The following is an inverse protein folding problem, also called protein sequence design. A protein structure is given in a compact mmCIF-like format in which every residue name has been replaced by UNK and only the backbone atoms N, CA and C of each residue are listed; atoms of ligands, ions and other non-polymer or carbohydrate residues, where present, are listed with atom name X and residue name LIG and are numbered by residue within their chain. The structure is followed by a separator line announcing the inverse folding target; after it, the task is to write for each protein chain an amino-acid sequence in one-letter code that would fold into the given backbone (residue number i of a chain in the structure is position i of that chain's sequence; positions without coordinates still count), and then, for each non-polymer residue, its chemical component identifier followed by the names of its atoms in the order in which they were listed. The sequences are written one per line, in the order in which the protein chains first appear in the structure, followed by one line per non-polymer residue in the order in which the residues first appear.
data_IF_147691154674
#
_entry.id   IF_147691154674
#
_cell.length_a   1.000
_cell.length_b   1.000
_cell.length_c   1.000
_cell.angle_alpha   90.00
_cell.angle_beta   90.00
_cell.angle_gamma   90.00
#
_symmetry.space_group_name_H-M   'P 1'
#
loop_
_entity.id
_entity.type
_entity.pdbx_description
1 polymer ?
#
# COMPACT_ATOMS: atom_id res chain seq x y z
N UNK A 1 -12.59 12.14 1.74
CA UNK A 1 -13.46 11.70 2.70
C UNK A 1 -12.89 12.70 4.49
N UNK A 2 -13.58 14.09 4.77
CA UNK A 2 -12.82 14.55 5.14
C UNK A 2 -12.76 14.06 6.72
N UNK A 3 -13.61 13.47 7.17
CA UNK A 3 -14.10 12.39 8.65
C UNK A 3 -12.71 11.12 8.76
N UNK A 4 -11.72 11.17 8.05
CA UNK A 4 -10.36 10.62 8.07
C UNK A 4 -9.19 11.41 8.73
N UNK A 5 -9.62 12.55 7.99
CA UNK A 5 -8.71 13.52 8.21
C UNK A 5 -8.74 13.76 9.70
N UNK A 6 -10.15 14.16 10.64
CA UNK A 6 -10.70 14.62 11.91
C UNK A 6 -10.63 13.54 12.75
N UNK A 7 -10.77 12.20 12.45
CA UNK A 7 -10.31 10.68 13.43
C UNK A 7 -8.89 11.27 13.75
N UNK A 8 -8.03 11.00 12.72
CA UNK A 8 -6.80 11.43 12.80
C UNK A 8 -6.18 12.72 13.68
N UNK A 9 -6.73 13.58 13.95
CA UNK A 9 -6.95 14.77 14.51
C UNK A 9 -7.62 14.19 16.14
N UNK A 10 -8.39 13.50 15.89
CA UNK A 10 -8.93 13.24 17.42
C UNK A 10 -7.76 11.90 18.24
N UNK A 11 -7.54 11.29 17.02
CA UNK A 11 -6.42 10.16 18.17
C UNK A 11 -5.10 11.13 18.15
N UNK A 12 -4.69 12.24 17.70
CA UNK A 12 -3.70 12.74 18.09
C UNK A 12 -3.87 13.61 19.17
N UNK A 13 -5.56 13.97 19.27
CA UNK A 13 -5.75 14.96 21.08
C UNK A 13 -6.23 14.01 22.00
N UNK A 14 -6.89 13.17 21.85
CA UNK A 14 -7.17 12.33 22.78
C UNK A 14 -6.18 10.76 23.02
N UNK A 15 -5.88 10.04 21.92
CA UNK A 15 -5.26 8.97 22.50
C UNK A 15 -3.32 9.37 22.65
N UNK A 16 -3.03 10.23 21.63
CA UNK A 16 -1.03 10.35 21.75
C UNK A 16 -1.21 10.68 23.44
N UNK A 17 -2.09 11.69 24.29
CA UNK A 17 -1.19 11.78 25.58
C UNK A 17 -1.50 10.35 27.21
N UNK A 18 -1.89 9.49 26.39
CA UNK A 18 -2.21 8.63 26.76
C UNK A 18 -1.58 7.41 26.43
N UNK A 19 -0.58 7.35 25.43
CA UNK A 19 0.26 6.64 24.83
C UNK A 19 1.95 6.93 24.28
N UNK A 20 3.03 6.47 24.28
CA UNK A 20 4.07 7.30 23.81
C UNK A 20 4.08 7.73 22.34
N UNK A 21 3.25 6.67 21.57
CA UNK A 21 3.29 6.93 20.13
C UNK A 21 2.06 6.49 19.16
N UNK A 22 1.72 7.62 18.58
CA UNK A 22 0.52 6.91 17.85
C UNK A 22 0.89 6.81 16.14
N UNK A 23 0.52 5.85 15.69
CA UNK A 23 0.80 5.67 14.32
C UNK A 23 -0.26 5.01 13.27
N UNK A 24 -1.21 6.17 13.21
CA UNK A 24 -2.37 6.18 12.12
C UNK A 24 -1.66 5.72 10.69
N UNK A 25 -2.16 5.50 9.69
CA UNK A 25 -2.22 4.86 8.15
C UNK A 25 -3.27 4.78 7.52
N UNK A 26 -2.84 5.69 6.26
CA UNK A 26 -3.84 6.07 5.25
C UNK A 26 -3.32 5.04 4.08
N UNK A 27 -4.38 4.48 3.74
CA UNK A 27 -3.60 3.54 2.81
C UNK A 27 -4.65 3.65 1.69
N UNK A 28 -4.49 3.70 0.47
CA UNK A 28 -5.25 4.03 -0.87
C UNK A 28 -4.75 3.30 -2.27
N UNK A 29 -6.11 3.16 -2.44
CA UNK A 29 -5.89 2.38 -4.38
C UNK A 29 -5.96 4.07 -5.47
N UNK A 30 -5.78 4.97 -4.58
CA UNK A 30 -5.59 6.36 -5.97
C UNK A 30 -7.03 6.29 -6.62
N UNK A 31 -8.22 6.45 -6.10
CA UNK A 31 -9.31 5.90 -6.87
C UNK A 31 -9.85 7.55 -7.92
N UNK A 32 -10.06 7.17 -9.26
CA UNK A 32 -9.55 7.91 -10.59
C UNK A 32 -10.65 9.01 -10.52
N UNK A 33 -11.67 8.66 -10.10
CA UNK A 33 -13.07 9.04 -10.18
C UNK A 33 -13.21 10.83 -8.66
N UNK A 34 -12.23 9.99 -7.69
CA UNK A 34 -12.73 11.69 -6.49
C UNK A 34 -11.68 12.61 -6.87
N UNK A 35 -12.14 13.48 -7.67
CA UNK A 35 -11.74 14.77 -7.53
C UNK A 35 -10.93 15.56 -6.49
N UNK A 36 -11.21 14.97 -5.50
CA UNK A 36 -11.20 15.45 -3.78
C UNK A 36 -9.08 15.03 -3.47
N UNK A 37 -8.98 14.34 -4.57
CA UNK A 37 -8.22 12.87 -3.80
C UNK A 37 -6.81 13.28 -3.66
N UNK A 38 -6.24 14.52 -4.87
CA UNK A 38 -4.98 15.30 -4.60
C UNK A 38 -4.83 16.49 -3.34
N UNK A 39 -5.88 17.37 -2.98
CA UNK A 39 -6.28 17.70 -1.72
C UNK A 39 -6.19 16.85 -0.34
N UNK A 40 -6.71 15.71 -0.66
CA UNK A 40 -6.63 15.01 0.61
C UNK A 40 -5.22 14.68 0.84
N UNK A 41 -4.22 13.69 -0.22
CA UNK A 41 -3.45 13.11 -0.24
C UNK A 41 -2.21 14.58 0.51
N UNK A 42 -1.97 15.62 -0.02
CA UNK A 42 -1.76 16.71 0.34
C UNK A 42 -1.68 17.27 1.94
N UNK A 43 -3.45 17.06 2.33
CA UNK A 43 -3.62 17.42 3.70
C UNK A 43 -2.98 16.28 4.56
N UNK A 44 -3.36 15.15 4.31
CA UNK A 44 -2.58 13.86 5.07
C UNK A 44 -1.09 13.92 5.40
N UNK A 45 -0.38 14.15 4.24
CA UNK A 45 1.02 13.95 4.53
C UNK A 45 1.21 15.28 5.26
N UNK A 46 1.01 16.54 5.10
CA UNK A 46 0.95 17.56 5.71
C UNK A 46 0.72 17.37 7.26
N UNK A 47 -0.38 16.70 7.32
CA UNK A 47 -0.95 16.19 8.81
C UNK A 47 0.05 14.93 9.42
N UNK A 48 0.97 14.31 8.60
CA UNK A 48 1.85 13.06 9.17
C UNK A 48 3.28 13.59 9.36
N UNK A 49 3.62 14.90 8.57
CA UNK A 49 5.20 15.45 8.62
C UNK A 49 4.89 16.33 9.65
N UNK A 50 3.63 17.03 10.22
CA UNK A 50 3.54 18.01 11.01
C UNK A 50 2.99 17.92 12.34
N UNK A 51 1.67 17.40 12.14
CA UNK A 51 0.86 16.93 13.47
C UNK A 51 1.38 15.67 13.86
N UNK A 52 2.06 14.85 13.36
CA UNK A 52 2.52 13.12 13.67
C UNK A 52 4.19 13.11 13.82
N UNK A 53 4.66 14.23 13.88
CA UNK A 53 6.17 14.26 13.70
C UNK A 53 7.13 13.25 13.01
N UNK A 54 6.16 13.02 11.63
CA UNK A 54 6.39 11.71 10.62
C UNK A 54 5.99 10.41 10.91
N UNK A 55 5.51 10.28 12.49
CA UNK A 55 4.88 8.86 12.82
C UNK A 55 3.75 8.02 11.96
N UNK A 56 2.99 9.05 11.39
CA UNK A 56 1.59 8.83 10.71
C UNK A 56 2.61 7.94 9.14
N UNK A 57 1.38 7.10 8.41
CA UNK A 57 2.15 6.15 7.17
C UNK A 57 1.31 6.89 6.08
N UNK A 58 1.19 6.87 4.89
CA UNK A 58 0.96 6.64 4.02
C UNK A 58 0.93 5.26 2.84
N UNK A 59 0.33 4.42 2.81
CA UNK A 59 0.58 3.86 1.50
C UNK A 59 -0.19 3.80 0.55
N UNK A 60 0.34 3.43 -0.87
CA UNK A 60 -0.53 3.13 -2.00
C UNK A 60 -0.09 2.07 -2.17
N UNK A 61 -1.86 1.48 -2.64
CA UNK A 61 -1.68 -0.02 -3.29
C UNK A 61 -1.66 0.30 -4.98
N UNK A 62 -0.20 -0.11 -5.31
CA UNK A 62 -0.02 -0.15 -6.53
C UNK A 62 -0.19 -1.98 -7.38
N UNK A 63 0.45 -2.41 -6.48
CA UNK A 63 0.57 -4.54 -7.01
C UNK A 63 1.01 -4.66 -7.89
N UNK A 64 1.14 -3.70 -9.48
CA UNK A 64 1.99 -4.13 -10.54
C UNK A 64 2.02 -2.97 -11.69
N UNK A 65 3.27 -3.09 -11.87
CA UNK A 65 4.24 -1.78 -12.88
C UNK A 65 2.95 -2.17 -14.19
N UNK A 66 2.48 -3.06 -14.34
CA UNK A 66 2.16 -2.81 -15.69
C UNK A 66 0.85 -2.39 -15.29
N UNK A 67 0.08 -1.61 -16.50
CA UNK A 67 -0.95 -0.73 -16.27
C UNK A 67 -2.01 -1.57 -16.81
N UNK A 68 -2.25 -2.00 -18.10
CA UNK A 68 -3.40 -3.16 -17.97
C UNK A 68 -3.67 -4.21 -16.88
N UNK A 69 -2.60 -4.92 -16.47
CA UNK A 69 -2.74 -5.67 -14.70
C UNK A 69 -3.67 -4.80 -14.08
N UNK A 70 -2.83 -3.80 -13.69
CA UNK A 70 -3.30 -2.77 -12.60
C UNK A 70 -4.66 -2.25 -12.82
N UNK A 71 -5.21 -2.04 -13.87
CA UNK A 71 -6.30 -1.40 -14.85
C UNK A 71 -7.46 -2.61 -14.28
N UNK A 72 -7.24 -3.76 -14.75
CA UNK A 72 -7.72 -4.87 -14.43
C UNK A 72 -8.34 -5.32 -12.78
N UNK A 73 -7.23 -5.27 -12.47
CA UNK A 73 -7.10 -5.81 -10.73
C UNK A 73 -7.95 -4.24 -9.58
N UNK A 74 -7.79 -3.36 -10.22
CA UNK A 74 -8.89 -2.32 -9.47
C UNK A 74 -10.54 -1.91 -10.51
N UNK A 75 -10.67 -2.43 -11.19
CA UNK A 75 -11.75 -2.63 -12.34
C UNK A 75 -11.92 -1.36 -12.61
N UNK A 76 -10.49 -0.74 -13.30
CA UNK A 76 -10.77 0.34 -14.07
C UNK A 76 -10.89 1.79 -12.57
N UNK A 77 -10.74 1.60 -11.55
CA UNK A 77 -11.13 2.65 -10.55
C UNK A 77 -9.57 3.75 -9.90
N UNK A 78 -8.94 2.90 -10.46
CA UNK A 78 -7.79 3.70 -10.20
C UNK A 78 -6.97 4.11 -10.95
N UNK A 79 -5.92 5.31 -10.21
CA UNK A 79 -5.50 6.11 -11.50
C UNK A 79 -3.89 5.13 -11.80
N UNK A 80 -3.25 5.87 -13.10
CA UNK A 80 -1.97 4.79 -13.47
C UNK A 80 -0.89 5.63 -12.81
N UNK A 81 0.21 4.63 -12.91
CA UNK A 81 1.13 5.27 -12.31
C UNK A 81 1.99 6.64 -12.74
N UNK A 82 1.93 7.50 -13.76
CA UNK A 82 2.39 8.37 -14.09
C UNK A 82 1.00 9.63 -13.36
N UNK A 83 -0.01 8.97 -13.24
CA UNK A 83 -1.56 10.16 -13.06
C UNK A 83 -1.11 10.08 -11.13
N UNK A 84 -0.67 8.89 -10.64
CA UNK A 84 -0.10 8.66 -9.19
C UNK A 84 1.16 9.53 -8.82
N UNK A 85 2.36 9.73 -9.71
CA UNK A 85 3.35 10.59 -9.26
C UNK A 85 2.97 11.81 -9.82
N UNK A 86 2.04 12.15 -10.36
CA UNK A 86 1.39 13.84 -10.75
C UNK A 86 0.71 14.09 -9.08
N UNK A 87 0.26 13.48 -8.34
CA UNK A 87 -0.51 13.82 -7.69
C UNK A 87 0.25 13.92 -6.14
N UNK A 88 1.56 13.11 -6.26
CA UNK A 88 2.47 12.97 -5.68
C UNK A 88 4.10 13.98 -5.83
N UNK A 89 4.24 14.46 -6.74
CA UNK A 89 4.46 15.33 -6.58
C UNK A 89 4.48 17.08 -5.66
N UNK A 90 6.05 16.77 -5.78
CA UNK A 90 6.79 17.73 -4.48
C UNK A 90 6.47 17.62 -2.92
N UNK A 91 6.31 16.01 -2.81
CA UNK A 91 5.47 15.47 -1.38
C UNK A 91 6.88 14.96 -1.00
N UNK A 92 7.16 15.15 -0.12
CA UNK A 92 8.50 14.76 0.86
C UNK A 92 8.14 14.22 2.23
N UNK A 93 8.27 12.82 2.46
CA UNK A 93 8.02 12.67 4.12
C UNK A 93 8.65 12.64 5.13
N UNK A 94 8.43 13.09 5.89
CA UNK A 94 9.31 12.88 7.11
C UNK A 94 8.92 11.83 8.17
N UNK A 95 10.11 11.61 8.90
CA UNK A 95 10.23 10.14 9.51
C UNK A 95 10.03 8.87 8.47
N UNK A 96 8.45 8.66 8.52
CA UNK A 96 8.80 7.47 7.63
C UNK A 96 8.45 7.34 5.94
N UNK A 97 8.91 7.13 5.52
CA UNK A 97 8.85 6.69 4.44
C UNK A 97 7.20 6.17 3.60
N UNK A 98 7.09 6.47 2.27
CA UNK A 98 5.75 6.23 1.40
C UNK A 98 6.04 4.66 1.31
N UNK A 99 4.99 4.28 1.75
CA UNK A 99 5.00 2.74 1.50
C UNK A 99 4.10 2.56 0.03
N UNK A 100 4.58 1.34 -0.68
CA UNK A 100 4.40 1.43 -2.03
C UNK A 100 4.23 -0.32 -1.60
N UNK A 101 2.74 -0.51 -1.78
CA UNK A 101 2.04 -1.79 -1.58
C UNK A 101 1.67 -3.05 -2.77
N UNK A 102 2.72 -3.99 -2.60
CA UNK A 102 2.34 -4.93 -4.20
C UNK A 102 1.96 -6.10 -3.43
N UNK A 103 0.59 -7.03 -3.84
CA UNK A 103 -0.15 -7.95 -3.66
C UNK A 103 0.99 -8.99 -4.40
N UNK A 104 1.70 -9.51 -4.41
CA UNK A 104 2.22 -10.59 -5.00
C UNK A 104 1.69 -12.28 -5.50
N UNK A 105 1.14 -12.29 -6.75
CA UNK A 105 0.14 -13.32 -7.40
C UNK A 105 0.81 -13.44 -8.47
N UNK A 106 2.15 -13.53 -8.95
CA UNK A 106 2.34 -13.49 -10.46
C UNK A 106 1.63 -12.30 -11.52
N UNK A 107 1.89 -11.32 -10.85
CA UNK A 107 1.55 -9.89 -11.60
C UNK A 107 3.41 -9.11 -11.50
N UNK A 108 3.15 -8.62 -12.93
CA UNK A 108 4.57 -7.70 -12.74
C UNK A 108 4.62 -6.69 -12.14
N UNK A 109 6.03 -6.63 -11.49
CA UNK A 109 6.63 -5.98 -10.64
C UNK A 109 8.12 -5.85 -11.26
N UNK A 110 8.23 -4.28 -11.98
CA UNK A 110 9.66 -4.31 -12.53
C UNK A 110 10.22 -2.98 -12.03
N UNK A 111 11.28 -3.31 -10.90
CA UNK A 111 12.22 -1.23 -10.88
C UNK A 111 12.12 -0.80 -11.48
N UNK A 112 12.41 -0.45 -12.65
CA UNK A 112 12.83 0.33 -13.53
C UNK A 112 11.54 0.87 -14.16
N UNK A 113 10.57 0.36 -13.85
CA UNK A 113 8.97 0.65 -14.10
C UNK A 113 9.23 2.09 -12.70
N UNK A 114 9.08 1.64 -11.80
CA UNK A 114 9.12 1.99 -10.32
C UNK A 114 9.80 3.59 -10.36
N UNK A 115 11.32 2.91 -10.60
CA UNK A 115 12.36 4.65 -10.24
C UNK A 115 12.13 5.58 -11.50
N UNK A 116 11.16 5.46 -12.71
CA UNK A 116 10.80 6.74 -13.67
C UNK A 116 9.51 7.69 -12.54
N UNK A 117 9.36 7.03 -11.29
CA UNK A 117 8.00 7.30 -10.53
C UNK A 117 8.24 7.56 -9.38
N UNK A 118 8.72 6.94 -8.50
CA UNK A 118 9.15 6.41 -6.82
C UNK A 118 10.60 6.80 -6.51
N UNK A 119 11.63 7.70 -6.38
CA UNK A 119 12.27 7.70 -5.62
C UNK A 119 12.57 6.70 -4.39
N UNK A 120 13.33 5.85 -4.43
CA UNK A 120 13.84 4.73 -3.34
C UNK A 120 14.46 5.62 -1.88
N UNK A 121 14.69 6.78 -2.11
CA UNK A 121 15.15 7.74 -0.84
C UNK A 121 13.54 7.93 -0.24
N UNK A 122 12.37 8.15 -1.03
CA UNK A 122 11.16 8.79 -0.49
C UNK A 122 9.85 7.70 -0.23
N UNK A 123 10.48 6.08 -0.84
CA UNK A 123 9.72 5.18 -1.10
C UNK A 123 10.10 3.63 -0.19
N UNK A 124 9.50 3.47 -0.06
CA UNK A 124 9.80 1.87 0.67
C UNK A 124 8.37 0.64 0.28
N UNK A 125 8.85 -0.49 -0.08
CA UNK A 125 8.42 -1.78 -1.06
C UNK A 125 7.74 -2.33 -0.06
N UNK A 126 6.54 -2.76 0.06
CA UNK A 126 6.00 -3.73 0.87
C UNK A 126 5.28 -5.11 0.37
N UNK A 127 5.92 -6.28 0.35
CA UNK A 127 5.74 -7.24 -0.49
C UNK A 127 4.66 -7.80 0.18
N UNK A 128 3.38 -8.38 0.06
CA UNK A 128 2.62 -8.98 0.53
C UNK A 128 2.08 -9.90 -0.32
N UNK A 129 1.87 -11.05 0.45
CA UNK A 129 1.11 -12.67 0.20
C UNK A 129 -0.23 -12.25 -0.50
N UNK A 130 -1.01 -12.47 -2.09
CA UNK A 130 -2.08 -12.48 -1.93
C UNK A 130 -2.93 -13.44 -1.34
N UNK A 131 -3.80 -13.67 -1.03
CA UNK A 131 -5.00 -14.56 0.03
C UNK A 131 -5.47 -15.10 -1.30
N UNK A 132 -6.04 -16.28 -1.43
CA UNK A 132 -7.10 -16.90 -2.44
C UNK A 132 -8.07 -16.28 -1.80
N UNK A 133 -8.93 -15.24 -2.62
CA UNK A 133 -10.18 -15.37 -2.35
C UNK A 133 -11.11 -16.11 -3.00
N UNK A 134 -12.15 -16.48 -2.44
CA UNK A 134 -13.28 -17.40 -3.68
C UNK A 134 -13.43 -16.62 -4.67
N UNK A 135 -13.10 -15.39 -4.64
CA UNK A 135 -12.53 -14.77 -6.31
C UNK A 135 -11.65 -15.36 -6.79
N UNK A 136 -10.42 -15.89 -6.48
CA UNK A 136 -9.48 -15.74 -6.91
C UNK A 136 -9.32 -17.61 -7.50
N UNK A 137 -10.34 -18.33 -7.01
CA UNK A 137 -10.58 -19.83 -7.38
C UNK A 137 -11.76 -19.42 -7.96
N UNK A 138 -12.76 -18.76 -8.60
CA UNK A 138 -13.48 -18.75 -9.78
C UNK A 138 -13.06 -18.18 -10.87
N UNK A 139 -11.72 -17.73 -10.87
CA UNK A 139 -10.81 -17.03 -11.79
C UNK A 139 -9.59 -17.64 -12.11
N UNK A 140 -9.48 -19.09 -11.61
CA UNK A 140 -8.60 -19.88 -11.86
C UNK A 140 -7.23 -19.23 -11.42
N UNK A 141 -6.93 -18.30 -10.99
CA UNK A 141 -5.56 -17.76 -10.51
C UNK A 141 -4.39 -18.66 -9.32
N UNK A 142 -3.83 -19.66 -10.24
CA UNK A 142 -2.41 -20.04 -10.01
C UNK A 142 -1.60 -19.62 -9.56
N UNK A 143 -1.50 -19.38 -8.20
CA UNK A 143 -0.26 -19.36 -7.82
C UNK A 143 0.83 -20.04 -7.61
N UNK A 144 1.97 -20.03 -7.98
CA UNK A 144 3.13 -21.18 -7.71
C UNK A 144 3.74 -21.14 -6.24
N UNK A 145 3.59 -21.76 -5.57
CA UNK A 145 4.08 -21.79 -3.71
C UNK A 145 3.14 -21.81 -2.77
N UNK A 146 3.51 -22.63 -1.89
CA UNK A 146 2.69 -22.45 -0.65
C UNK A 146 3.27 -20.87 -0.02
N UNK A 147 1.94 -20.77 0.53
CA UNK A 147 2.06 -19.12 1.26
C UNK A 147 3.26 -19.19 2.10
N UNK A 148 3.51 -19.76 2.88
CA UNK A 148 4.07 -20.35 4.33
C UNK A 148 5.86 -19.74 3.81
N UNK A 149 6.19 -19.98 2.62
CA UNK A 149 7.49 -20.18 2.12
C UNK A 149 7.90 -18.63 1.25
N UNK A 150 9.16 -18.51 1.59
CA UNK A 150 9.81 -16.81 1.45
C UNK A 150 10.44 -17.10 -0.04
N UNK A 151 10.14 -18.56 -0.96
CA UNK A 151 10.82 -18.65 -2.13
C UNK A 151 10.12 -17.82 -3.24
N UNK A 152 8.63 -17.39 -3.33
CA UNK A 152 7.61 -16.86 -4.18
C UNK A 152 8.28 -15.45 -3.96
N UNK A 153 8.87 -14.80 -3.41
CA UNK A 153 9.22 -13.14 -3.07
C UNK A 153 10.00 -13.32 -3.26
N UNK A 154 11.50 -13.61 -2.64
CA UNK A 154 12.99 -13.50 -3.10
C UNK A 154 13.50 -12.79 -4.27
N UNK A 155 13.15 -13.49 -5.62
CA UNK A 155 13.42 -12.70 -6.80
C UNK A 155 13.25 -11.29 -6.94
N UNK A 156 11.60 -10.72 -6.65
CA UNK A 156 10.79 -9.25 -6.36
C UNK A 156 12.30 -8.82 -5.29
N UNK A 157 12.46 -9.44 -4.19
CA UNK A 157 12.97 -8.52 -3.19
C UNK A 157 14.58 -8.50 -3.28
N UNK A 158 15.19 -9.08 -3.95
CA UNK A 158 15.84 -9.07 -4.42
C UNK A 158 16.58 -7.73 -5.62
N UNK A 159 15.92 -8.06 -6.33
CA UNK A 159 15.63 -7.33 -7.91
C UNK A 159 15.39 -5.96 -7.24
N UNK A 160 14.04 -5.33 -6.37
CA UNK A 160 14.03 -4.41 -5.80
C UNK A 160 14.99 -3.67 -4.71
N UNK A 161 15.68 -4.52 -3.85
CA UNK A 161 16.95 -4.12 -3.34
C UNK A 161 17.96 -3.55 -4.02
N UNK A 162 18.16 -4.21 -5.25
CA UNK A 162 19.16 -3.75 -6.15
C UNK A 162 19.12 -2.53 -7.03
N UNK A 163 17.12 -2.31 -6.79
CA UNK A 163 17.14 -1.12 -7.39
C UNK A 163 17.21 0.50 -6.32
N UNK A 164 17.60 0.05 -4.99
CA UNK A 164 17.69 0.78 -3.95
C UNK A 164 17.03 1.23 -3.01
N UNK A 165 15.68 0.61 -3.34
CA UNK A 165 14.70 0.07 -2.67
C UNK A 165 14.68 -0.58 -0.92
N UNK A 166 14.20 0.05 -0.02
CA UNK A 166 14.23 -0.78 1.19
C UNK A 166 13.05 -1.59 0.64
N UNK A 167 13.46 -3.28 1.05
CA UNK A 167 12.06 -3.76 1.09
C UNK A 167 11.42 -4.81 2.17
N UNK A 168 10.14 -4.36 2.56
CA UNK A 168 9.86 -5.05 3.52
C UNK A 168 8.77 -6.38 3.11
N UNK A 169 9.30 -7.64 3.36
CA UNK A 169 8.50 -9.28 2.96
C UNK A 169 7.38 -9.25 4.38
N UNK A 170 6.24 -9.25 4.26
CA UNK A 170 5.70 -9.53 4.95
C UNK A 170 5.09 -11.00 4.77
N UNK A 171 5.06 -12.11 5.65
CA UNK A 171 5.01 -13.53 5.30
C UNK A 171 3.98 -13.76 6.70
N UNK A 172 2.64 -13.84 6.05
CA UNK A 172 1.38 -14.55 6.84
C UNK A 172 1.33 -15.84 7.66
N UNK A 173 1.28 -15.35 8.85
CA UNK A 173 1.49 -16.82 9.84
C UNK A 173 0.14 -17.67 9.34
N UNK A 174 0.35 -19.23 9.63
CA UNK A 174 -0.40 -19.96 9.04
C UNK A 174 -2.00 -19.46 9.23
N UNK A 175 -1.92 -19.49 10.92
CA UNK A 175 -3.18 -19.05 11.31
C UNK A 175 -3.98 -17.69 11.14
N UNK A 176 -3.41 -16.66 10.31
CA UNK A 176 -3.50 -15.76 9.60
C UNK A 176 -4.29 -16.24 8.53
N UNK A 177 -3.78 -16.79 8.23
CA UNK A 177 -4.10 -17.42 6.53
C UNK A 177 -5.58 -18.25 6.95
N UNK A 178 -5.46 -19.02 7.56
CA UNK A 178 -6.78 -20.10 8.33
C UNK A 178 -8.29 -19.05 8.69
N UNK A 179 -7.53 -18.03 9.05
CA UNK A 179 -8.99 -17.42 10.20
C UNK A 179 -9.10 -16.34 8.73
N UNK A 180 -9.17 -15.85 7.39
CA UNK A 180 -9.17 -14.83 6.82
C UNK A 180 -9.19 -13.58 7.55
N UNK A 181 -8.11 -13.08 8.68
CA UNK A 181 -8.09 -12.25 8.96
C UNK A 181 -7.18 -11.10 8.01
N UNK A 182 -6.90 -11.65 6.88
CA UNK A 182 -5.85 -10.83 6.39
C UNK A 182 -6.54 -9.91 5.55
N UNK A 183 -5.66 -8.74 4.51
CA UNK A 183 -5.74 -7.46 4.46
C UNK A 183 -6.35 -8.18 2.70
N UNK A 184 -7.44 -7.60 2.45
CA UNK A 184 -8.66 -8.19 1.47
C UNK A 184 -9.56 -9.14 1.69
N UNK A 185 -9.32 -9.63 2.67
CA UNK A 185 -10.37 -10.27 3.44
C UNK A 185 -11.31 -10.03 4.44
N UNK A 186 -11.71 -8.64 4.26
CA UNK A 186 -12.65 -7.96 4.96
C UNK A 186 -13.74 -7.85 4.60
N UNK A 187 -14.75 -8.99 4.49
CA UNK A 187 -16.19 -9.23 4.38
C UNK A 187 -16.63 -8.21 5.52
N UNK A 188 -16.91 -7.23 5.25
CA UNK A 188 -18.51 -6.29 5.85
C UNK A 188 -19.41 -7.84 5.73
N UNK A 189 -19.55 -8.71 6.44
CA UNK A 189 -20.70 -9.39 6.62
C UNK A 189 -21.89 -8.51 7.06
N UNK A 190 -22.83 -7.84 5.95
CA UNK A 190 -23.67 -7.63 6.32
C UNK A 190 -24.53 -7.00 7.14
N UNK A 191 -24.20 -5.42 7.93
CA UNK A 191 -25.00 -4.94 8.87
C UNK A 191 -25.82 -3.80 7.74
#
# INVERSE_FOLDING_TARGET
NPTVLDAAKWFHTHLLPEHEVVHPVVSTMMPKRNEWLKLFIHTWMRMKNRLYGGNAGLQLSINSTNEDERNIMFNGNALSLPEIAKIMDGIVPVGRKITLNFAVAGYEIDPDVLLRYFNPELYIIKLTPMHKTNTAESNDIKTSGKYTEYYPYKEYDINLQNAGYEVLVFIASKEEDESKITCGNAILSNI
#
